data_IF_408068032815
#
_entry.id   IF_408068032815
#
_cell.length_a   1.000
_cell.length_b   1.000
_cell.length_c   1.000
_cell.angle_alpha   90.00
_cell.angle_beta   90.00
_cell.angle_gamma   90.00
#
_symmetry.space_group_name_H-M   'P 1'
#
loop_
_entity.id
_entity.type
_entity.pdbx_description
1 polymer ?
#
# COMPACT_ATOMS: atom_id res chain seq x y z
N UNK A 1 -5.80 -4.88 -16.40
CA UNK A 1 -5.63 -3.78 -15.98
C UNK A 1 -6.69 -3.71 -14.70
N UNK A 2 -6.65 -3.14 -14.18
CA UNK A 2 -7.78 -2.82 -12.70
C UNK A 2 -7.98 -1.54 -13.18
N UNK A 3 -9.89 -1.28 -13.21
CA UNK A 3 -10.12 -0.49 -13.82
C UNK A 3 -10.09 0.83 -12.61
N UNK A 4 -10.14 2.01 -13.27
CA UNK A 4 -9.95 3.28 -12.32
C UNK A 4 -11.15 3.19 -11.41
N UNK A 5 -12.22 2.69 -11.28
CA UNK A 5 -13.10 2.94 -10.30
C UNK A 5 -13.17 2.03 -8.77
N UNK A 6 -12.55 1.02 -9.05
CA UNK A 6 -11.91 -0.58 -8.39
C UNK A 6 -10.46 0.14 -7.73
N UNK A 7 -9.84 0.96 -8.28
CA UNK A 7 -8.52 1.30 -7.56
C UNK A 7 -9.34 2.28 -6.77
N UNK A 8 -10.24 3.16 -7.12
CA UNK A 8 -10.54 4.25 -6.12
C UNK A 8 -11.47 3.84 -4.85
N UNK A 9 -12.44 2.60 -5.35
CA UNK A 9 -13.11 1.65 -4.22
C UNK A 9 -12.32 1.23 -3.09
N UNK A 10 -11.27 0.57 -3.58
CA UNK A 10 -10.28 0.14 -3.09
C UNK A 10 -9.45 1.59 -1.92
N UNK A 11 -8.96 2.06 -2.35
CA UNK A 11 -8.08 2.88 -2.00
C UNK A 11 -9.17 3.64 -0.98
N UNK A 12 -10.41 3.77 -0.88
CA UNK A 12 -11.61 4.19 0.41
C UNK A 12 -12.00 3.28 0.96
N UNK A 13 -11.88 1.94 0.98
CA UNK A 13 -11.84 0.71 2.09
C UNK A 13 -10.71 0.98 2.86
N UNK A 14 -9.43 1.03 2.09
CA UNK A 14 -8.46 1.22 2.93
C UNK A 14 -7.95 2.65 3.69
N UNK A 15 -8.75 3.80 3.45
CA UNK A 15 -8.97 4.58 4.61
C UNK A 15 -9.65 4.64 5.26
N UNK A 16 -10.90 3.73 5.03
CA UNK A 16 -11.49 3.82 5.75
C UNK A 16 -11.03 2.34 7.40
N UNK A 17 -10.70 1.13 6.79
CA UNK A 17 -9.89 0.52 7.97
C UNK A 17 -8.49 1.32 7.80
N UNK A 18 -7.56 2.17 7.93
CA UNK A 18 -6.51 2.96 8.83
C UNK A 18 -7.58 4.02 9.80
N UNK A 19 -8.16 4.33 9.40
CA UNK A 19 -9.15 5.20 10.37
C UNK A 19 -9.55 4.60 11.73
N UNK A 20 -10.39 3.62 11.12
CA UNK A 20 -10.70 1.96 12.56
C UNK A 20 -9.48 1.63 13.05
N UNK A 21 -8.30 1.37 12.69
CA UNK A 21 -7.10 1.11 13.55
C UNK A 21 -6.55 2.35 14.32
N UNK A 22 -6.39 3.41 13.86
CA UNK A 22 -6.27 4.75 14.54
C UNK A 22 -7.16 5.08 15.53
N UNK A 23 -8.14 4.54 15.21
CA UNK A 23 -9.07 4.87 16.52
C UNK A 23 -8.71 3.88 17.74
N UNK A 24 -8.76 2.73 17.34
CA UNK A 24 -8.68 1.64 17.90
C UNK A 24 -7.09 1.67 18.67
N UNK A 25 -6.43 2.36 18.62
CA UNK A 25 -5.10 3.07 18.51
C UNK A 25 -5.07 3.70 19.91
N UNK A 26 -5.67 4.52 20.08
CA UNK A 26 -6.48 5.91 20.87
C UNK A 26 -6.85 4.96 22.42
N UNK A 27 -7.32 3.31 22.32
CA UNK A 27 -7.76 3.29 23.64
C UNK A 27 -6.87 1.73 23.76
N UNK A 28 -6.06 1.27 22.84
CA UNK A 28 -5.44 0.31 23.17
C UNK A 28 -3.97 0.47 24.23
N UNK A 29 -4.42 -0.32 25.02
CA UNK A 29 -3.44 0.05 26.66
C UNK A 29 -2.76 -1.35 26.51
N UNK A 30 -2.71 -2.48 25.73
CA UNK A 30 -1.53 -3.57 25.97
C UNK A 30 -0.75 -3.38 24.72
N UNK A 31 0.17 -3.65 25.01
CA UNK A 31 1.27 -3.48 23.91
C UNK A 31 1.49 -4.62 22.48
N UNK A 32 0.95 -6.08 22.66
CA UNK A 32 0.51 -6.98 21.83
C UNK A 32 -0.81 -6.24 20.76
N UNK A 33 -1.42 -5.98 21.08
CA UNK A 33 -2.53 -4.99 20.35
C UNK A 33 -1.81 -3.27 19.52
N UNK A 34 -1.04 -3.16 20.19
CA UNK A 34 -0.44 -2.00 19.74
C UNK A 34 0.30 -2.23 18.96
N UNK A 35 0.61 -3.10 18.89
CA UNK A 35 2.10 -3.71 17.86
C UNK A 35 1.67 -3.83 16.68
N UNK A 36 0.60 -5.11 16.54
CA UNK A 36 -0.47 -5.47 15.59
C UNK A 36 -1.40 -4.33 15.01
N UNK A 37 -1.73 -3.30 15.91
CA UNK A 37 -2.96 -1.88 15.12
C UNK A 37 -1.11 -1.43 14.29
N UNK A 38 -0.60 -0.95 14.89
CA UNK A 38 0.48 -0.48 14.35
C UNK A 38 1.81 -1.00 12.84
N UNK A 39 1.32 -2.29 12.90
CA UNK A 39 2.13 -3.05 11.94
C UNK A 39 1.15 -2.76 11.02
N UNK A 40 -0.68 -3.37 11.02
CA UNK A 40 -1.38 -3.15 10.05
C UNK A 40 -1.26 -1.99 9.34
N UNK A 41 -1.39 -0.59 10.13
CA UNK A 41 -1.33 0.79 9.77
C UNK A 41 -0.70 0.91 8.86
N UNK A 42 1.20 0.27 9.08
CA UNK A 42 2.03 0.19 8.02
C UNK A 42 1.70 -0.31 6.71
N UNK A 43 0.97 -1.39 6.46
CA UNK A 43 0.77 -2.23 5.68
C UNK A 43 -0.34 -1.43 4.60
N UNK A 44 -1.33 -0.80 5.23
CA UNK A 44 -2.19 -0.08 4.79
C UNK A 44 -1.35 1.24 4.05
N UNK A 45 -0.64 1.75 4.47
CA UNK A 45 0.28 3.03 4.05
C UNK A 45 0.48 2.67 2.60
N UNK A 46 1.87 1.63 3.07
CA UNK A 46 2.09 0.82 1.29
C UNK A 46 1.00 0.40 0.47
N UNK A 47 0.11 -0.24 1.12
CA UNK A 47 -0.71 -0.40 -0.43
C UNK A 47 -1.41 1.45 -1.05
N UNK A 48 -1.74 2.13 0.10
CA UNK A 48 -2.43 3.14 -0.35
C UNK A 48 -1.22 4.07 -1.65
N UNK A 49 -0.04 3.63 -1.36
CA UNK A 49 1.23 4.55 -2.09
C UNK A 49 1.08 3.53 -3.22
N UNK A 50 0.61 2.50 -3.82
CA UNK A 50 0.89 1.89 -4.56
C UNK A 50 -0.77 2.11 -5.63
N UNK A 51 -1.38 2.48 -5.15
CA UNK A 51 -2.72 3.21 -5.31
C UNK A 51 -2.42 3.99 -6.06
N UNK A 52 -2.14 5.22 -5.16
CA UNK A 52 -1.89 6.38 -5.93
C UNK A 52 -0.69 6.15 -7.13
N UNK A 53 0.24 5.37 -6.72
CA UNK A 53 1.00 5.31 -8.24
C UNK A 53 0.02 4.74 -9.23
N UNK A 54 -0.41 4.03 -9.54
CA UNK A 54 -1.53 3.07 -10.34
C UNK A 54 -2.42 4.30 -10.63
N UNK A 55 -2.94 4.92 -9.68
CA UNK A 55 -4.18 6.22 -10.31
C UNK A 55 -3.24 7.80 -11.04
N UNK A 56 -2.04 7.62 -10.79
CA UNK A 56 -1.29 8.69 -11.56
C UNK A 56 -0.91 8.07 -12.78
N UNK A 57 -0.92 6.99 -13.28
CA UNK A 57 -0.65 6.45 -14.13
C UNK A 57 1.30 5.93 -14.36
N UNK A 58 1.92 6.49 -13.28
CA UNK A 58 3.11 6.09 -13.27
C UNK A 58 3.29 4.76 -12.88
N UNK A 59 3.87 4.60 -13.90
CA UNK A 59 4.25 2.64 -13.79
C UNK A 59 5.76 2.28 -12.91
N UNK A 60 4.97 1.34 -11.61
CA UNK A 60 5.70 0.95 -11.14
C UNK A 60 7.48 0.80 -11.51
N UNK A 61 8.14 1.74 -11.29
CA UNK A 61 9.84 1.85 -11.55
C UNK A 61 10.27 0.78 -10.61
N UNK A 62 9.76 0.21 -9.75
CA UNK A 62 10.09 -0.92 -9.10
C UNK A 62 10.57 -2.36 -10.00
N UNK A 63 9.52 -2.52 -11.19
CA UNK A 63 9.98 -3.38 -11.53
C UNK A 63 10.42 -3.67 -13.00
N UNK A 64 10.74 -2.36 -13.27
CA UNK A 64 11.76 -1.74 -14.81
C UNK A 64 13.17 -1.80 -14.06
N UNK A 65 13.53 -2.01 -12.98
CA UNK A 65 14.87 -2.12 -12.94
C UNK A 65 15.13 -3.74 -12.82
N UNK A 66 14.29 -4.64 -12.78
CA UNK A 66 14.83 -6.12 -12.86
C UNK A 66 15.07 -6.81 -14.26
N UNK A 67 14.05 -5.49 -15.40
CA UNK A 67 14.69 -6.14 -16.40
C UNK A 67 15.29 -5.44 -17.50
N UNK A 68 16.04 -4.86 -16.97
CA UNK A 68 17.32 -4.13 -17.17
C UNK A 68 18.40 -4.89 -17.09
N UNK A 69 18.56 -5.71 -16.01
CA UNK A 69 19.61 -6.32 -15.77
C UNK A 69 20.18 -7.33 -16.63
N UNK A 70 18.98 -8.55 -17.60
CA UNK A 70 18.49 -9.69 -18.13
C UNK A 70 19.09 -8.83 -19.58
N UNK A 71 18.58 -7.70 -20.11
CA UNK A 71 19.50 -7.59 -21.23
C UNK A 71 21.06 -7.28 -21.30
N UNK A 72 21.48 -6.29 -20.35
CA UNK A 72 22.88 -6.21 -20.41
C UNK A 72 23.96 -7.33 -20.48
N UNK A 73 23.49 -8.60 -19.82
CA UNK A 73 24.30 -10.26 -20.39
C UNK A 73 24.56 -10.47 -21.60
N UNK A 74 23.58 -9.91 -22.39
CA UNK A 74 23.88 -10.70 -23.79
C UNK A 74 24.27 -9.66 -24.78
N UNK A 75 24.86 -9.00 -24.53
CA UNK A 75 25.76 -7.62 -25.65
C UNK A 75 27.18 -7.51 -25.37
#
# INVERSE_FOLDING_TARGET
MRNRRHTLLWMKDLLEHMSQCHDQLQWAGDGPTEAFLTESLLGDLVECQKLCAELQGVPDRSRSAHENVRGLVMS
#
